data_IF_749771522389
#
_entry.id   IF_749771522389
#
_cell.length_a   1.000
_cell.length_b   1.000
_cell.length_c   1.000
_cell.angle_alpha   90.00
_cell.angle_beta   90.00
_cell.angle_gamma   90.00
#
_symmetry.space_group_name_H-M   'P 1'
#
loop_
_entity.id
_entity.type
_entity.pdbx_description
1 polymer ?
#
# COMPACT_ATOMS: atom_id res chain seq x y z
N UNK A 1 9.15 -9.50 1.92
CA UNK A 1 8.48 -8.29 1.35
C UNK A 1 7.94 -7.97 0.23
N UNK A 2 8.78 -9.68 -0.42
CA UNK A 2 8.45 -9.41 -1.91
C UNK A 2 7.35 -9.39 -2.75
N UNK A 3 6.64 -10.90 -1.60
CA UNK A 3 4.84 -11.23 -2.22
C UNK A 3 3.91 -9.48 -1.90
N UNK A 4 4.48 -8.50 -0.69
CA UNK A 4 3.71 -7.46 -0.55
C UNK A 4 3.61 -6.25 -1.44
N UNK A 5 5.04 -6.29 -2.31
CA UNK A 5 5.05 -5.07 -3.17
C UNK A 5 4.80 -5.56 -4.58
N UNK A 6 4.73 -7.21 -4.46
CA UNK A 6 3.78 -7.41 -5.76
C UNK A 6 2.77 -7.49 -6.15
N UNK A 7 1.70 -7.38 -4.61
CA UNK A 7 0.03 -7.04 -4.74
C UNK A 7 -0.11 -5.71 -4.35
N UNK A 8 0.88 -4.64 -3.95
CA UNK A 8 0.70 -2.99 -4.32
C UNK A 8 1.09 -2.68 -5.56
N UNK A 9 1.89 -3.38 -6.53
CA UNK A 9 1.92 -2.70 -7.46
C UNK A 9 0.91 -3.33 -8.46
N UNK A 10 0.36 -4.23 -8.09
CA UNK A 10 -0.95 -5.33 -8.94
C UNK A 10 -2.35 -3.82 -8.91
N UNK A 11 -2.04 -3.20 -7.59
CA UNK A 11 -2.93 -2.87 -6.86
C UNK A 11 -3.07 -1.47 -7.62
N UNK A 12 -2.01 -0.76 -8.21
CA UNK A 12 -1.77 0.27 -8.93
C UNK A 12 -2.22 0.26 -10.39
N UNK A 13 -1.86 -1.30 -10.99
CA UNK A 13 -2.12 -1.50 -11.99
C UNK A 13 -3.68 -1.50 -12.36
N UNK A 14 -4.47 -1.90 -11.47
CA UNK A 14 -5.93 -2.62 -11.15
C UNK A 14 -6.60 -0.77 -10.94
N UNK A 15 -5.66 -0.29 -10.22
CA UNK A 15 -6.32 1.35 -10.76
C UNK A 15 -6.68 1.24 -9.25
N UNK A 16 -6.81 0.52 -8.24
CA UNK A 16 -7.59 0.38 -6.63
C UNK A 16 -7.22 1.79 -5.82
N UNK A 17 -5.29 1.84 -5.78
CA UNK A 17 -5.17 3.00 -5.78
C UNK A 17 -4.24 3.86 -7.11
N UNK A 18 -3.72 5.10 -7.30
CA UNK A 18 -2.91 5.69 -8.25
C UNK A 18 -1.53 5.65 -7.90
N UNK A 19 -0.81 5.20 -7.00
CA UNK A 19 0.22 5.59 -6.64
C UNK A 19 0.95 4.89 -5.19
N UNK A 20 2.16 4.73 -4.81
CA UNK A 20 1.99 4.54 -2.99
C UNK A 20 3.56 5.03 -3.01
N UNK A 21 4.16 5.40 -1.63
CA UNK A 21 5.18 5.81 -0.95
C UNK A 21 5.58 4.99 0.02
N UNK A 22 6.92 4.42 -0.23
CA UNK A 22 7.38 3.37 1.16
C UNK A 22 7.33 4.26 1.95
N UNK A 23 7.09 3.71 3.53
CA UNK A 23 7.16 4.71 4.38
C UNK A 23 7.88 3.93 5.66
N UNK A 24 7.97 4.18 6.80
CA UNK A 24 8.05 3.71 7.84
C UNK A 24 9.83 3.46 7.94
N UNK A 25 10.40 2.58 9.03
CA UNK A 25 11.49 1.56 9.17
C UNK A 25 11.93 1.31 7.82
N UNK A 26 11.59 0.92 7.04
CA UNK A 26 12.07 0.17 5.24
C UNK A 26 12.55 1.67 4.62
N UNK A 27 11.54 2.83 4.87
CA UNK A 27 12.42 3.74 3.88
C UNK A 27 13.26 4.57 4.58
N UNK A 28 13.50 4.78 6.70
CA UNK A 28 14.26 4.59 7.06
C UNK A 28 15.95 4.03 6.12
N UNK A 29 15.90 3.15 6.10
CA UNK A 29 16.83 2.25 5.78
C UNK A 29 17.35 2.61 4.86
N UNK A 30 17.11 3.50 3.82
CA UNK A 30 17.66 4.45 2.61
C UNK A 30 19.00 5.13 3.46
N UNK A 31 19.08 5.78 4.80
CA UNK A 31 19.66 6.68 5.23
C UNK A 31 20.22 6.06 6.54
N UNK A 32 20.27 5.42 6.91
CA UNK A 32 20.52 4.48 8.11
C UNK A 32 21.45 2.90 8.09
N UNK A 33 22.25 2.66 8.93
CA UNK A 33 22.47 1.07 8.43
C UNK A 33 21.08 -0.16 8.54
N UNK A 34 21.25 -0.91 7.91
CA UNK A 34 20.12 -1.69 7.73
C UNK A 34 20.36 -2.61 9.03
N UNK A 35 18.40 -2.30 8.85
CA UNK A 35 18.03 -3.32 10.21
C UNK A 35 17.04 -3.99 9.99
N UNK A 36 16.47 -5.60 10.57
CA UNK A 36 15.62 -5.86 10.03
C UNK A 36 14.69 -5.42 10.38
N UNK A 37 13.06 -5.26 9.79
CA UNK A 37 12.02 -4.80 9.90
C UNK A 37 10.91 -6.46 9.48
N UNK A 38 9.70 -6.27 10.26
CA UNK A 38 8.88 -7.05 10.00
C UNK A 38 7.53 -6.97 8.79
N UNK A 39 7.39 -5.64 9.23
CA UNK A 39 5.84 -5.30 8.03
C UNK A 39 6.64 -3.74 6.89
N UNK A 40 5.78 -3.58 6.25
CA UNK A 40 6.15 -2.30 5.01
C UNK A 40 4.86 -1.17 5.74
N UNK A 41 5.25 0.12 6.27
CA UNK A 41 4.23 0.91 5.79
C UNK A 41 4.30 1.78 4.41
N UNK A 42 3.24 2.11 4.28
CA UNK A 42 2.96 2.53 2.73
C UNK A 42 2.67 3.87 2.94
N UNK A 43 2.32 4.69 2.19
CA UNK A 43 1.24 6.24 2.40
C UNK A 43 0.67 6.04 0.50
N UNK A 44 -0.42 6.60 0.65
CA UNK A 44 -1.35 6.70 -0.49
C UNK A 44 -2.35 7.75 -0.99
N UNK A 45 -2.35 8.10 -2.23
CA UNK A 45 -3.84 9.61 -1.76
C UNK A 45 -5.27 8.49 -1.56
N UNK A 46 -6.37 9.00 -0.86
CA UNK A 46 -7.34 7.95 -0.83
C UNK A 46 -8.44 8.71 -2.03
N UNK A 47 -9.07 7.80 -3.34
CA UNK A 47 -9.16 8.35 -4.62
C UNK A 47 -10.94 9.20 -3.43
N UNK A 48 -11.06 10.31 -3.69
CA UNK A 48 -12.55 10.93 -3.20
C UNK A 48 -13.41 10.22 -4.06
N UNK A 49 -14.20 9.76 -3.52
CA UNK A 49 -15.60 8.66 -4.15
C UNK A 49 -16.80 9.78 -4.09
N UNK A 50 -17.29 10.44 -5.56
CA UNK A 50 -18.38 11.03 -5.09
C UNK A 50 -19.80 10.33 -4.71
N UNK A 51 -19.82 9.61 -4.46
CA UNK A 51 -20.99 8.55 -4.10
C UNK A 51 -20.94 7.44 -2.42
N UNK A 52 -20.28 8.44 -1.38
CA UNK A 52 -19.94 7.28 -0.43
C UNK A 52 -19.79 7.21 0.66
N UNK A 53 -19.68 6.97 2.02
CA UNK A 53 -19.31 7.23 3.39
C UNK A 53 -18.01 6.78 3.61
N UNK A 54 -17.72 5.20 2.83
CA UNK A 54 -16.60 4.72 3.16
C UNK A 54 -15.70 4.72 1.94
N UNK A 55 -14.67 5.49 2.31
CA UNK A 55 -13.66 5.72 1.37
C UNK A 55 -12.48 4.98 0.83
N UNK A 56 -12.79 3.67 2.20
CA UNK A 56 -11.54 2.86 1.81
C UNK A 56 -12.22 1.25 2.00
N UNK A 57 -13.64 0.78 1.85
CA UNK A 57 -14.13 -0.19 0.89
C UNK A 57 -13.73 -0.45 0.21
N UNK A 58 -13.36 -0.25 -1.13
CA UNK A 58 -12.31 -0.72 -2.31
C UNK A 58 -11.17 -1.35 -2.19
N UNK A 59 -10.64 -0.67 -1.00
CA UNK A 59 -8.93 -1.05 -0.55
C UNK A 59 -9.18 -2.42 0.07
N UNK A 60 -10.33 -2.66 1.54
CA UNK A 60 -10.45 -3.97 1.87
C UNK A 60 -11.32 -5.42 0.68
N UNK A 61 -12.04 -4.96 -0.23
CA UNK A 61 -12.80 -5.27 -0.80
C UNK A 61 -11.58 -6.07 -1.93
N UNK A 62 -10.69 -5.57 -2.16
CA UNK A 62 -9.57 -6.09 -3.17
C UNK A 62 -8.51 -7.03 -2.05
N UNK A 63 -8.21 -6.76 -1.14
CA UNK A 63 -7.29 -7.30 -0.25
C UNK A 63 -7.50 -8.29 0.31
N UNK A 64 -9.27 -8.83 0.32
CA UNK A 64 -10.13 -9.52 0.61
C UNK A 64 -9.88 -10.66 -0.17
N UNK A 65 -9.21 -10.57 -1.45
CA UNK A 65 -9.72 -11.35 -2.51
C UNK A 65 -8.27 -12.49 -2.91
N UNK A 66 -6.90 -11.62 -2.03
CA UNK A 66 -5.53 -12.44 -2.28
C UNK A 66 -5.28 -13.40 -1.25
N UNK A 67 -4.86 -14.29 -2.16
CA UNK A 67 -4.86 -15.42 -1.09
C UNK A 67 -3.07 -15.75 -0.97
#
# INVERSE_FOLDING_TARGET
MEKTLRVLNRMVKDGVIEQYAIGGAVAAIFYIEPINTNDLDIFFHVKESSAGLDIMAPLYKYLSLIH
#
